data_IF_507165362763
#
_entry.id   IF_507165362763
#
_cell.length_a   1.000
_cell.length_b   1.000
_cell.length_c   1.000
_cell.angle_alpha   90.00
_cell.angle_beta   90.00
_cell.angle_gamma   90.00
#
_symmetry.space_group_name_H-M   'P 1'
#
loop_
_entity.id
_entity.type
_entity.pdbx_description
1 polymer ?
#
# COMPACT_ATOMS: atom_id res chain seq x y z
N UNK A 1 -2.52 67.38 -3.47
CA UNK A 1 -1.61 66.64 -2.68
C UNK A 1 -1.00 65.58 -2.93
N UNK A 2 0.11 65.65 -3.69
CA UNK A 2 0.98 64.46 -4.37
C UNK A 2 1.71 63.89 -2.98
N UNK A 3 1.42 62.12 -2.90
CA UNK A 3 2.39 61.52 -1.91
C UNK A 3 2.52 60.27 -2.77
N UNK A 4 3.53 59.60 -3.38
CA UNK A 4 4.84 58.86 -2.47
C UNK A 4 4.70 57.38 -2.61
N UNK A 5 5.09 56.42 -3.35
CA UNK A 5 7.00 56.05 -3.43
C UNK A 5 6.82 55.11 -4.42
N UNK A 6 8.26 55.15 -4.93
CA UNK A 6 9.15 54.09 -4.51
C UNK A 6 8.84 52.93 -4.85
N UNK A 7 9.12 52.11 -5.89
CA UNK A 7 10.38 51.25 -6.75
C UNK A 7 11.10 51.10 -5.82
N UNK A 8 11.20 49.77 -4.78
CA UNK A 8 11.76 49.13 -4.14
C UNK A 8 11.27 48.12 -3.35
N UNK A 9 11.34 47.15 -4.32
CA UNK A 9 10.92 45.48 -3.42
C UNK A 9 11.51 44.56 -4.56
N UNK A 10 13.03 44.57 -4.97
CA UNK A 10 13.57 44.00 -4.41
C UNK A 10 13.50 42.33 -5.14
N UNK A 11 14.63 42.02 -6.01
CA UNK A 11 14.64 40.88 -6.64
C UNK A 11 15.20 39.87 -5.50
N UNK A 12 15.33 40.17 -4.13
CA UNK A 12 15.17 39.29 -3.22
C UNK A 12 14.66 38.46 -2.80
N UNK A 13 13.30 38.20 -3.45
CA UNK A 13 12.33 37.36 -2.91
C UNK A 13 12.25 35.67 -3.87
N UNK A 14 13.17 35.97 -5.30
CA UNK A 14 13.39 35.07 -5.66
C UNK A 14 14.48 34.50 -5.50
N UNK A 15 15.41 34.52 -4.94
CA UNK A 15 16.32 34.07 -4.30
C UNK A 15 16.07 32.83 -2.87
N UNK A 16 15.34 32.80 -2.58
CA UNK A 16 14.78 32.22 -1.11
C UNK A 16 13.81 31.00 -1.14
N UNK A 17 13.14 30.93 -2.71
CA UNK A 17 12.86 29.57 -2.71
C UNK A 17 13.62 28.38 -3.20
N UNK A 18 15.11 28.82 -2.94
CA UNK A 18 16.03 27.53 -3.36
C UNK A 18 17.07 27.17 -2.16
N UNK A 19 16.42 27.34 -1.26
CA UNK A 19 17.24 26.83 -0.10
C UNK A 19 16.39 26.07 1.05
N UNK A 20 15.19 25.89 0.75
CA UNK A 20 14.15 25.21 1.48
C UNK A 20 13.94 23.81 0.87
N UNK A 21 14.64 23.30 -0.08
CA UNK A 21 14.45 21.96 -0.42
C UNK A 21 15.37 20.68 -0.28
N UNK A 22 15.44 20.78 1.29
CA UNK A 22 16.39 20.02 2.52
C UNK A 22 15.09 19.22 3.43
N UNK A 23 13.91 19.05 2.52
CA UNK A 23 13.58 17.79 3.38
C UNK A 23 14.40 16.52 3.78
N UNK A 24 14.24 16.29 5.34
CA UNK A 24 15.25 15.26 5.75
C UNK A 24 14.98 13.77 4.83
N UNK A 25 15.82 13.22 4.27
CA UNK A 25 15.71 11.96 3.97
C UNK A 25 15.77 11.10 4.54
N UNK A 26 14.64 11.45 5.40
CA UNK A 26 14.42 10.09 5.99
C UNK A 26 13.03 9.34 4.89
N UNK A 27 13.89 8.70 3.83
CA UNK A 27 13.21 7.71 3.66
C UNK A 27 13.78 6.29 4.17
N UNK A 28 13.07 6.20 5.30
CA UNK A 28 12.39 4.98 5.85
C UNK A 28 12.00 4.06 4.64
N UNK A 29 13.85 3.86 4.28
CA UNK A 29 14.07 2.30 3.41
C UNK A 29 13.46 1.45 5.09
N UNK A 30 12.13 1.16 4.72
CA UNK A 30 11.95 -0.05 5.54
C UNK A 30 12.59 -1.19 4.72
N UNK A 31 14.07 -1.41 5.45
CA UNK A 31 14.51 -2.34 5.71
C UNK A 31 13.42 -3.52 5.35
N UNK A 32 13.54 -4.17 3.78
CA UNK A 32 13.05 -5.45 3.94
C UNK A 32 13.59 -6.32 4.20
N UNK A 33 13.10 -6.66 6.02
CA UNK A 33 13.55 -7.31 6.46
C UNK A 33 13.96 -9.04 5.72
N UNK A 34 15.24 -9.47 6.24
CA UNK A 34 15.73 -10.86 5.06
C UNK A 34 14.03 -11.56 5.36
N UNK A 35 13.55 -11.78 4.57
CA UNK A 35 12.16 -12.42 4.57
C UNK A 35 12.05 -12.85 5.94
N UNK A 36 11.04 -12.78 6.97
CA UNK A 36 11.09 -13.43 7.62
C UNK A 36 10.56 -15.46 7.06
N UNK A 37 11.09 -16.08 7.48
CA UNK A 37 10.95 -17.61 7.20
C UNK A 37 9.22 -17.41 8.07
N UNK A 38 8.22 -17.03 7.64
CA UNK A 38 7.39 -17.44 8.03
C UNK A 38 7.54 -19.08 7.46
N UNK A 39 6.91 -19.79 8.47
CA UNK A 39 7.17 -21.22 8.28
C UNK A 39 6.61 -22.30 7.20
N UNK A 40 5.27 -21.36 6.99
CA UNK A 40 4.29 -21.33 6.01
C UNK A 40 4.83 -21.40 4.67
N UNK A 41 4.30 -22.35 3.89
CA UNK A 41 3.88 -22.39 2.36
C UNK A 41 3.51 -21.44 2.08
N UNK A 42 3.62 -20.58 0.52
CA UNK A 42 2.93 -19.57 -0.05
C UNK A 42 1.62 -20.40 -0.39
N UNK A 43 1.55 -21.97 -0.16
CA UNK A 43 -0.41 -22.67 -0.31
C UNK A 43 -0.67 -22.73 0.68
N UNK A 44 0.00 -22.69 2.11
CA UNK A 44 -0.67 -22.01 3.61
C UNK A 44 -1.42 -20.96 3.55
N UNK A 45 -0.58 -19.75 3.26
CA UNK A 45 -0.74 -18.42 3.10
C UNK A 45 -1.91 -17.71 2.17
N UNK A 46 -1.92 -19.06 1.03
CA UNK A 46 -3.43 -18.49 -0.01
C UNK A 46 -4.37 -19.20 1.05
N UNK A 47 -4.49 -20.48 1.25
CA UNK A 47 -5.41 -20.88 2.10
C UNK A 47 -6.03 -20.35 3.31
N UNK A 48 -5.34 -19.71 4.00
CA UNK A 48 -5.56 -19.05 5.20
C UNK A 48 -6.20 -17.73 5.16
N UNK A 49 -5.66 -16.91 4.22
CA UNK A 49 -5.90 -15.28 3.27
C UNK A 49 -7.14 -15.91 3.05
N UNK A 50 -7.49 -17.08 1.68
CA UNK A 50 -8.93 -17.71 1.91
C UNK A 50 -9.89 -17.39 2.67
N UNK A 51 -9.46 -18.34 3.60
CA UNK A 51 -10.60 -18.54 4.94
C UNK A 51 -10.66 -17.03 5.52
N UNK A 52 -10.13 -16.48 5.71
CA UNK A 52 -10.34 -15.28 6.70
C UNK A 52 -10.63 -14.05 6.10
N UNK A 53 -10.95 -14.41 4.78
CA UNK A 53 -11.48 -12.97 4.12
C UNK A 53 -13.18 -13.32 3.62
N UNK A 54 -13.15 -14.36 3.23
CA UNK A 54 -14.34 -15.27 3.58
C UNK A 54 -15.08 -14.71 4.70
N UNK A 55 -14.73 -15.23 5.93
CA UNK A 55 -15.45 -15.03 7.29
C UNK A 55 -15.22 -13.05 7.45
N UNK A 56 -14.37 -12.42 7.09
CA UNK A 56 -15.07 -10.75 7.03
C UNK A 56 -15.53 -10.41 6.12
N UNK A 57 -15.91 -10.92 5.37
CA UNK A 57 -16.70 -10.43 3.98
C UNK A 57 -18.20 -10.98 4.55
N UNK A 58 -18.57 -11.86 4.82
CA UNK A 58 -19.84 -11.63 5.86
C UNK A 58 -20.05 -11.08 7.13
N UNK A 59 -19.10 -10.70 8.21
CA UNK A 59 -19.41 -9.53 8.67
C UNK A 59 -18.83 -7.97 8.33
N UNK A 60 -18.60 -7.97 7.12
CA UNK A 60 -18.60 -6.92 6.74
C UNK A 60 -20.10 -6.72 5.96
N UNK A 61 -20.56 -6.98 5.50
CA UNK A 61 -21.90 -7.31 4.77
C UNK A 61 -22.88 -7.13 5.78
N UNK A 62 -22.48 -7.64 6.99
CA UNK A 62 -23.70 -7.70 8.22
C UNK A 62 -23.70 -6.75 9.01
N UNK A 63 -22.55 -5.73 8.65
CA UNK A 63 -22.08 -4.39 9.12
C UNK A 63 -22.60 -3.77 8.48
N UNK A 64 -23.20 -3.39 7.18
CA UNK A 64 -23.37 -2.60 6.09
C UNK A 64 -22.28 -1.75 5.55
N UNK A 65 -21.15 -2.77 5.83
CA UNK A 65 -19.83 -2.19 5.28
C UNK A 65 -19.53 -2.45 4.20
N UNK A 66 -20.29 -2.10 2.80
CA UNK A 66 -20.39 -2.55 1.42
C UNK A 66 -19.23 -2.70 0.85
N UNK A 67 -18.17 -1.50 0.98
CA UNK A 67 -17.09 -1.45 -0.35
C UNK A 67 -16.08 -2.31 0.59
N UNK A 68 -15.66 -2.40 2.21
CA UNK A 68 -15.07 -3.43 2.69
C UNK A 68 -15.69 -4.93 1.90
N UNK A 69 -16.57 -5.44 2.47
CA UNK A 69 -17.33 -6.90 1.71
C UNK A 69 -16.37 -6.97 0.60
N UNK A 70 -16.79 -5.77 -0.49
CA UNK A 70 -16.45 -5.75 -1.89
C UNK A 70 -14.85 -6.67 -1.85
N UNK A 71 -13.98 -5.49 -1.61
CA UNK A 71 -12.12 -5.79 -1.08
C UNK A 71 -11.99 -7.50 -0.66
N UNK A 72 -12.88 -7.63 0.54
CA UNK A 72 -12.77 -8.60 0.61
C UNK A 72 -12.79 -10.10 0.11
N UNK A 73 -14.65 -9.47 -0.97
CA UNK A 73 -14.69 -11.02 -1.64
C UNK A 73 -13.55 -10.89 -2.99
N UNK A 74 -13.40 -9.68 -3.34
CA UNK A 74 -11.82 -9.61 -4.37
C UNK A 74 -10.53 -10.58 -3.64
N UNK A 75 -10.07 -9.90 -2.31
CA UNK A 75 -9.20 -11.04 -2.16
C UNK A 75 -9.16 -12.38 -2.00
N UNK A 76 -10.41 -12.52 -1.30
CA UNK A 76 -10.96 -14.16 -1.38
C UNK A 76 -10.83 -15.00 -2.78
N UNK A 77 -11.58 -14.44 -3.73
CA UNK A 77 -11.29 -14.69 -5.07
C UNK A 77 -10.13 -14.96 -5.64
N UNK A 78 -8.86 -13.98 -5.48
CA UNK A 78 -7.35 -13.86 -5.73
C UNK A 78 -6.72 -15.03 -4.74
N UNK A 79 -6.83 -15.18 -3.65
CA UNK A 79 -6.11 -15.96 -2.58
C UNK A 79 -6.66 -17.78 -3.20
N UNK A 80 -8.46 -17.69 -3.89
CA UNK A 80 -8.40 -19.09 -4.45
C UNK A 80 -7.61 -19.05 -5.64
N UNK A 81 -7.27 -17.95 -6.44
CA UNK A 81 -6.57 -18.75 -7.74
C UNK A 81 -4.78 -19.01 -7.83
N UNK A 82 -4.46 -18.13 -6.52
CA UNK A 82 -3.57 -18.58 -6.04
C UNK A 82 -3.21 -20.35 -5.53
N UNK A 83 -3.91 -20.44 -4.55
CA UNK A 83 -3.82 -22.12 -4.00
C UNK A 83 -4.24 -22.82 -5.47
N UNK A 84 -5.13 -22.64 -6.36
CA UNK A 84 -4.98 -23.70 -7.78
C UNK A 84 -3.83 -23.50 -8.49
N UNK A 85 -3.09 -22.26 -8.70
CA UNK A 85 -1.67 -22.33 -9.32
C UNK A 85 -0.58 -23.35 -8.42
N UNK A 86 -0.78 -22.71 -7.36
CA UNK A 86 0.23 -23.75 -6.49
C UNK A 86 0.34 -25.21 -6.90
N UNK A 87 -0.99 -25.80 -6.39
CA UNK A 87 -1.66 -27.66 -6.63
C UNK A 87 -0.90 -27.88 -8.17
N UNK A 88 -1.34 -26.48 -9.43
CA UNK A 88 -0.54 -27.34 -10.50
C UNK A 88 0.41 -26.87 -10.96
N UNK A 89 1.26 -26.04 -9.91
CA UNK A 89 2.94 -26.39 -9.88
C UNK A 89 3.59 -27.03 -9.50
N UNK A 90 3.15 -27.96 -8.43
CA UNK A 90 3.46 -28.73 -7.74
C UNK A 90 3.83 -30.14 -8.75
N UNK A 91 2.62 -30.61 -9.46
CA UNK A 91 2.67 -31.47 -10.11
C UNK A 91 3.62 -31.95 -11.50
N UNK A 92 4.24 -31.15 -11.63
CA UNK A 92 5.69 -31.05 -12.93
C UNK A 92 6.78 -32.09 -12.23
N UNK A 93 6.75 -33.64 -12.45
CA UNK A 93 7.96 -34.33 -12.24
C UNK A 93 9.06 -33.82 -13.54
N UNK A 94 10.26 -34.06 -13.02
CA UNK A 94 11.19 -33.24 -13.68
C UNK A 94 12.36 -34.82 -14.34
#
# INVERSE_FOLDING_TARGET
MRALAKEIASSSARKQLAHSAQAPAASSRAAAGPPGRFGASPQEIAHYIGQITAELSTMARRSDLGLLAYFLQMAHAEARALSRKFEQGSGRPS
#
